data_IF_310177831321
#
_entry.id   IF_310177831321
#
_cell.length_a   1.000
_cell.length_b   1.000
_cell.length_c   1.000
_cell.angle_alpha   90.00
_cell.angle_beta   90.00
_cell.angle_gamma   90.00
#
_symmetry.space_group_name_H-M   'P 1'
#
loop_
_entity.id
_entity.type
_entity.pdbx_description
1 polymer ?
#
# COMPACT_ATOMS: atom_id res chain seq x y z
N UNK A 1 6.88 -16.07 -16.40
CA UNK A 1 6.45 -14.75 -15.67
C UNK A 1 5.58 -14.96 -14.47
N UNK A 2 6.40 -14.22 -13.02
CA UNK A 2 6.00 -14.07 -11.80
C UNK A 2 5.22 -13.39 -12.25
N UNK A 3 4.06 -13.62 -11.40
CA UNK A 3 2.61 -13.08 -11.26
C UNK A 3 3.00 -11.62 -9.85
N UNK A 4 2.75 -10.56 -10.08
CA UNK A 4 2.45 -9.58 -9.49
C UNK A 4 2.11 -10.04 -7.92
N UNK A 5 1.27 -10.52 -7.49
CA UNK A 5 0.68 -11.11 -6.56
C UNK A 5 1.39 -12.16 -5.66
N UNK A 6 1.85 -12.89 -6.34
CA UNK A 6 2.76 -14.01 -5.90
C UNK A 6 3.92 -13.00 -5.27
N UNK A 7 4.68 -12.16 -6.29
CA UNK A 7 5.55 -11.23 -5.34
C UNK A 7 5.11 -10.51 -4.00
N UNK A 8 3.85 -10.09 -4.46
CA UNK A 8 3.63 -9.34 -3.01
C UNK A 8 3.01 -9.83 -2.02
N UNK A 9 2.95 -11.37 -2.13
CA UNK A 9 2.82 -12.62 -1.10
C UNK A 9 4.28 -12.69 -0.20
N UNK A 10 5.08 -12.85 -0.97
CA UNK A 10 6.87 -12.56 -0.21
C UNK A 10 6.79 -11.83 1.18
N UNK A 11 5.82 -10.24 1.20
CA UNK A 11 5.91 -9.31 1.96
C UNK A 11 5.11 -9.62 3.29
N UNK A 12 4.53 -10.96 2.95
CA UNK A 12 3.47 -11.34 4.16
C UNK A 12 3.89 -11.20 6.00
N UNK A 13 3.76 -10.84 6.98
CA UNK A 13 4.53 -10.87 7.82
C UNK A 13 5.83 -10.36 7.84
N UNK A 14 5.74 -9.00 7.32
CA UNK A 14 6.97 -8.35 7.23
C UNK A 14 7.33 -7.62 8.29
N UNK A 15 8.28 -6.80 8.63
CA UNK A 15 8.29 -5.74 8.81
C UNK A 15 8.50 -4.69 8.63
N UNK A 16 7.40 -2.94 8.78
CA UNK A 16 8.00 -2.28 7.44
C UNK A 16 9.33 -1.02 8.43
N UNK A 17 10.45 -1.66 8.06
CA UNK A 17 11.51 -0.63 8.61
C UNK A 17 11.26 0.72 8.46
N UNK A 18 10.92 1.17 6.99
CA UNK A 18 10.86 2.55 6.63
C UNK A 18 9.93 2.77 5.92
N UNK A 19 9.11 3.31 5.62
CA UNK A 19 8.44 4.07 4.53
C UNK A 19 8.38 5.94 4.36
N UNK A 20 7.92 6.20 3.07
CA UNK A 20 8.53 7.00 2.67
C UNK A 20 7.51 7.76 1.26
N UNK A 21 6.23 8.68 1.74
CA UNK A 21 5.23 9.36 0.53
C UNK A 21 6.15 10.66 0.10
N UNK A 22 6.10 10.72 -1.04
CA UNK A 22 6.61 11.89 -1.26
C UNK A 22 5.42 12.16 -2.70
N UNK A 23 4.66 13.26 -2.24
CA UNK A 23 3.56 14.14 -2.74
C UNK A 23 4.10 14.75 -3.73
N UNK A 24 5.13 15.12 -4.29
CA UNK A 24 5.68 15.89 -5.08
C UNK A 24 6.25 14.66 -6.59
N UNK A 25 6.64 13.91 -6.29
CA UNK A 25 6.82 12.90 -7.19
C UNK A 25 5.78 11.50 -7.27
N UNK A 26 4.78 11.82 -6.17
CA UNK A 26 3.42 11.30 -6.52
C UNK A 26 3.91 9.25 -6.04
N UNK A 27 4.80 9.37 -5.13
CA UNK A 27 5.64 8.30 -4.72
C UNK A 27 5.45 7.65 -3.48
N UNK A 28 5.13 6.01 -3.09
CA UNK A 28 5.09 5.69 -1.82
C UNK A 28 5.82 4.29 -1.81
N UNK A 29 6.75 4.62 -0.79
CA UNK A 29 8.30 3.42 -0.78
C UNK A 29 7.46 2.83 0.38
N UNK A 30 8.16 1.56 1.02
CA UNK A 30 8.54 0.74 2.00
C UNK A 30 9.31 -0.66 2.02
N UNK A 31 10.18 0.10 2.87
CA UNK A 31 11.01 -1.17 2.71
C UNK A 31 11.11 -2.33 3.78
N UNK A 32 10.78 -3.49 3.47
CA UNK A 32 9.83 -4.47 3.82
C UNK A 32 11.25 -5.88 4.64
N UNK A 33 11.27 -5.98 5.83
CA UNK A 33 12.40 -7.32 6.42
C UNK A 33 11.07 -8.44 6.66
N UNK A 34 11.77 -9.60 6.31
CA UNK A 34 10.72 -10.41 6.10
C UNK A 34 11.82 -11.49 7.17
N UNK A 35 11.15 -12.34 7.47
CA UNK A 35 12.04 -13.60 8.24
C UNK A 35 11.22 -15.19 8.45
N UNK A 36 11.61 -15.58 7.08
CA UNK A 36 10.69 -16.89 6.59
C UNK A 36 11.79 -18.19 7.52
N UNK A 37 11.09 -18.83 8.56
CA UNK A 37 12.10 -20.06 9.08
C UNK A 37 13.64 -19.83 9.24
N UNK A 38 13.91 -18.34 9.87
CA UNK A 38 15.11 -17.73 10.50
C UNK A 38 15.63 -17.41 8.91
N UNK A 39 15.16 -17.36 7.65
CA UNK A 39 16.01 -16.79 7.01
C UNK A 39 15.58 -15.55 6.85
N UNK A 40 16.26 -14.47 6.99
CA UNK A 40 15.82 -12.82 6.84
C UNK A 40 16.28 -12.48 5.36
N UNK A 41 15.27 -11.77 4.79
CA UNK A 41 15.01 -11.38 3.63
C UNK A 41 14.69 -9.85 3.85
N UNK A 42 14.96 -8.76 2.75
CA UNK A 42 15.12 -7.69 2.47
C UNK A 42 13.98 -7.10 1.29
N UNK A 43 12.97 -6.52 1.26
CA UNK A 43 12.21 -6.39 -0.21
C UNK A 43 11.69 -4.70 -0.13
N UNK A 44 11.93 -4.07 -1.29
CA UNK A 44 11.57 -2.91 -1.62
C UNK A 44 10.24 -2.69 -2.30
N UNK A 45 9.23 -2.13 -1.84
CA UNK A 45 8.05 -2.26 -2.18
C UNK A 45 7.47 -0.71 -3.26
N UNK A 46 7.63 0.03 -3.85
CA UNK A 46 7.26 1.02 -4.39
C UNK A 46 5.90 1.41 -5.75
N UNK A 47 5.34 1.97 -4.69
CA UNK A 47 3.87 2.61 -6.25
C UNK A 47 4.47 3.82 -6.22
N UNK A 48 4.56 3.88 -7.91
CA UNK A 48 4.36 5.27 -8.61
C UNK A 48 3.30 5.66 -9.73
N UNK A 49 3.37 7.09 -9.57
CA UNK A 49 2.11 7.71 -9.97
C UNK A 49 0.70 7.77 -9.08
N UNK A 50 0.95 7.95 -7.54
CA UNK A 50 0.03 7.55 -7.09
C UNK A 50 -0.99 8.70 -6.82
N UNK A 51 -2.06 8.24 -7.44
CA UNK A 51 -3.72 9.43 -7.57
C UNK A 51 -4.22 9.83 -6.15
N UNK A 52 -4.54 8.61 -5.23
CA UNK A 52 -4.84 8.82 -3.82
C UNK A 52 -4.22 7.51 -3.14
N UNK A 53 -4.36 8.35 -1.95
CA UNK A 53 -4.35 6.83 -0.35
C UNK A 53 -5.27 7.20 0.26
N UNK A 54 -5.96 5.96 0.73
CA UNK A 54 -6.87 6.18 2.22
C UNK A 54 -6.26 4.95 3.26
N UNK A 55 -6.44 5.64 4.17
CA UNK A 55 -6.30 5.08 5.56
C UNK A 55 -7.61 5.08 6.37
N UNK A 56 -7.75 4.05 6.53
CA UNK A 56 -9.16 3.39 7.12
C UNK A 56 -8.54 2.61 8.37
N UNK A 57 -8.77 3.29 9.57
CA UNK A 57 -8.65 2.81 11.19
C UNK A 57 -9.91 3.01 11.84
N UNK A 58 -10.36 2.22 12.30
CA UNK A 58 -11.49 2.11 13.28
C UNK A 58 -10.87 2.23 14.66
N UNK A 59 -9.46 1.92 14.68
CA UNK A 59 -8.93 1.85 16.10
C UNK A 59 -8.82 3.22 16.60
N UNK A 60 -8.66 3.61 17.96
CA UNK A 60 -8.22 5.04 18.18
C UNK A 60 -6.68 5.07 18.55
N UNK A 61 -6.35 6.51 17.99
CA UNK A 61 -4.62 6.86 18.08
C UNK A 61 -4.21 5.88 19.57
N UNK A 62 -3.38 5.25 19.54
CA UNK A 62 -2.52 4.45 20.34
C UNK A 62 -1.06 5.41 20.36
N UNK A 63 -0.34 5.61 21.20
CA UNK A 63 1.34 6.33 20.95
C UNK A 63 2.23 4.50 20.70
N UNK A 64 2.81 4.17 20.18
CA UNK A 64 3.78 3.50 19.93
C UNK A 64 4.11 2.83 21.13
N UNK A 65 4.41 1.68 21.96
CA UNK A 65 5.08 1.15 23.09
C UNK A 65 6.64 0.57 22.47
N UNK A 66 7.48 0.88 23.55
CA UNK A 66 8.87 0.06 23.58
C UNK A 66 9.02 -1.46 22.70
N UNK A 67 9.54 -1.10 21.51
CA UNK A 67 9.51 -2.56 20.86
C UNK A 67 8.40 -3.08 19.88
N UNK A 68 7.47 -1.77 19.56
CA UNK A 68 6.01 -1.92 18.54
C UNK A 68 7.28 -2.22 17.17
N UNK A 69 6.19 -2.62 16.31
CA UNK A 69 6.80 -2.45 14.65
C UNK A 69 5.28 -2.11 13.98
N UNK A 70 5.59 -1.89 12.62
CA UNK A 70 4.57 -1.95 11.64
C UNK A 70 4.66 -3.33 11.02
N UNK A 71 3.74 -4.30 10.96
CA UNK A 71 3.45 -5.25 10.38
C UNK A 71 3.02 -4.91 9.56
N UNK A 72 3.46 -5.24 8.17
CA UNK A 72 2.65 -5.70 6.51
C UNK A 72 1.78 -7.01 6.93
N UNK A 73 0.71 -7.00 6.60
CA UNK A 73 -0.09 -8.21 7.73
C UNK A 73 -0.52 -8.73 5.87
N UNK A 74 -0.63 -8.03 4.98
CA UNK A 74 -0.69 -8.41 2.91
C UNK A 74 -0.64 -7.69 2.45
N UNK A 75 -0.37 -7.74 1.35
CA UNK A 75 -0.75 -6.87 0.44
C UNK A 75 -1.31 -7.36 -0.82
N UNK A 76 -2.35 -6.67 -1.37
CA UNK A 76 -3.62 -7.39 -2.64
C UNK A 76 -3.35 -6.37 -3.56
N UNK A 77 -3.17 -6.82 -4.55
CA UNK A 77 -3.37 -6.31 -5.90
C UNK A 77 -4.50 -6.87 -6.38
N UNK A 78 -5.54 -5.96 -6.73
CA UNK A 78 -6.82 -6.34 -7.80
C UNK A 78 -7.21 -5.42 -9.09
N UNK A 79 -6.86 -5.62 -10.33
CA UNK A 79 -7.38 -4.64 -11.55
C UNK A 79 -8.70 -4.23 -11.51
N UNK A 80 -9.32 -5.40 -10.90
CA UNK A 80 -11.11 -5.08 -11.05
C UNK A 80 -11.77 -4.75 -9.88
N UNK A 81 -10.94 -4.41 -8.91
CA UNK A 81 -11.37 -3.81 -7.65
C UNK A 81 -12.44 -2.69 -7.90
N UNK A 82 -13.49 -2.82 -7.77
CA UNK A 82 -14.78 -2.06 -7.58
C UNK A 82 -15.12 -1.11 -5.91
N UNK A 83 -13.80 -1.10 -5.73
CA UNK A 83 -13.60 -0.19 -4.48
C UNK A 83 -13.45 1.41 -5.27
N UNK A 84 -14.57 2.46 -5.48
CA UNK A 84 -14.26 3.28 -5.67
C UNK A 84 -14.60 4.19 -4.56
N UNK A 85 -13.40 5.27 -4.12
CA UNK A 85 -13.74 6.09 -3.02
C UNK A 85 -14.22 7.30 -3.04
N UNK A 86 -15.21 8.03 -2.96
CA UNK A 86 -15.80 9.16 -3.40
C UNK A 86 -15.66 10.04 -1.77
N UNK A 87 -15.41 11.26 -2.30
CA UNK A 87 -15.05 12.47 -1.12
C UNK A 87 -16.62 12.71 -1.05
N UNK A 88 -17.63 12.34 -0.18
CA UNK A 88 -18.77 12.97 0.35
C UNK A 88 -18.43 14.53 0.99
N UNK A 89 -18.76 15.27 0.13
CA UNK A 89 -18.81 16.81 0.34
C UNK A 89 -20.36 17.29 0.23
N UNK A 90 -20.87 18.14 1.39
CA UNK A 90 -21.98 19.41 0.72
C UNK A 90 -21.79 20.01 0.00
N UNK A 91 -20.56 20.17 -0.48
CA UNK A 91 -20.54 21.47 -1.49
C UNK A 91 -20.06 20.75 -2.84
N UNK A 92 -21.17 21.07 -3.77
CA UNK A 92 -20.55 20.51 -5.11
C UNK A 92 -19.35 20.23 -5.84
N UNK A 93 -18.46 21.51 -5.01
CA UNK A 93 -16.93 21.73 -5.22
C UNK A 93 -15.88 20.26 -5.70
N UNK A 94 -16.48 19.72 -4.78
CA UNK A 94 -15.59 18.09 -4.56
C UNK A 94 -16.38 17.17 -5.10
N UNK A 95 -17.40 17.01 -5.52
CA UNK A 95 -18.38 16.00 -5.74
C UNK A 95 -17.62 14.88 -6.77
N UNK A 96 -16.53 15.74 -8.02
CA UNK A 96 -15.95 15.24 -9.04
C UNK A 96 -14.19 14.68 -8.25
N UNK A 97 -14.56 14.68 -6.98
CA UNK A 97 -13.29 14.05 -6.68
C UNK A 97 -13.45 12.62 -6.54
N UNK A 98 -12.92 11.31 -6.96
CA UNK A 98 -12.85 9.81 -6.95
C UNK A 98 -11.67 9.35 -7.02
N UNK A 99 -11.90 8.18 -6.46
CA UNK A 99 -10.76 7.47 -6.92
C UNK A 99 -11.45 5.70 -6.76
N UNK A 100 -9.71 4.85 -7.88
CA UNK A 100 -10.38 3.42 -7.50
C UNK A 100 -8.95 2.56 -7.04
N UNK A 101 -9.11 2.26 -5.95
CA UNK A 101 -7.94 1.84 -5.72
C UNK A 101 -7.75 0.45 -6.38
N UNK A 102 -6.37 0.25 -6.48
CA UNK A 102 -5.88 -0.87 -7.26
C UNK A 102 -5.25 -2.20 -6.21
N UNK A 103 -4.62 -1.24 -4.85
CA UNK A 103 -3.92 -2.47 -4.18
C UNK A 103 -4.81 -2.16 -2.40
N UNK A 104 -4.80 -3.10 -1.75
CA UNK A 104 -5.11 -3.27 -0.36
C UNK A 104 -3.66 -3.51 0.54
N UNK A 105 -3.62 -2.90 1.75
CA UNK A 105 -2.10 -3.61 2.51
C UNK A 105 -3.20 -3.34 3.57
N UNK A 106 -2.87 -4.55 4.39
CA UNK A 106 -2.91 -4.67 6.00
C UNK A 106 -1.98 -4.49 6.68
N UNK A 107 -1.89 -3.00 7.38
CA UNK A 107 -0.74 -3.15 8.22
C UNK A 107 -1.20 -2.58 10.03
N UNK A 108 -1.20 -3.30 10.57
CA UNK A 108 -1.58 -3.77 11.65
C UNK A 108 -3.01 -3.90 11.83
N UNK A 109 -3.84 -4.71 11.51
CA UNK A 109 -4.92 -4.83 11.19
C UNK A 109 -5.90 -3.01 11.06
N UNK A 110 -4.98 -2.34 10.31
CA UNK A 110 -5.77 -1.18 9.38
C UNK A 110 -5.64 -1.05 7.81
N UNK A 111 -5.97 -0.80 7.32
CA UNK A 111 -6.24 -1.21 5.92
C UNK A 111 -5.72 0.37 4.84
N UNK A 112 -5.03 0.03 4.40
CA UNK A 112 -4.47 1.19 3.48
C UNK A 112 -4.79 0.85 2.14
N UNK A 113 -5.74 1.63 1.54
CA UNK A 113 -6.11 1.60 -0.01
C UNK A 113 -5.02 2.87 -0.79
N UNK A 114 -4.73 1.99 -2.05
CA UNK A 114 -3.72 2.86 -2.69
C UNK A 114 -4.02 2.65 -4.26
N UNK A 115 -4.21 4.15 -4.89
CA UNK A 115 -4.69 3.97 -6.72
C UNK A 115 -3.34 4.65 -6.69
N UNK A 116 -2.57 3.72 -7.87
CA UNK A 116 -1.05 3.84 -8.53
C UNK A 116 -1.51 3.28 -10.19
N UNK A 117 -0.70 4.09 -10.64
CA UNK A 117 0.22 3.89 -12.19
C UNK A 117 0.55 1.94 -12.28
N UNK A 118 1.43 2.70 -11.39
CA UNK A 118 2.71 1.27 -11.17
C UNK A 118 2.81 1.30 -10.03
N UNK A 119 3.54 -0.51 -10.21
CA UNK A 119 4.17 -0.76 -8.59
C UNK A 119 5.75 -1.52 -9.30
N UNK A 120 6.62 -1.32 -8.38
CA UNK A 120 7.49 -1.77 -8.10
C UNK A 120 8.24 -2.93 -7.04
N UNK A 121 8.49 -3.76 -7.27
CA UNK A 121 8.68 -5.02 -6.05
C UNK A 121 10.09 -5.84 -6.33
N UNK A 122 11.05 -5.20 -5.64
CA UNK A 122 12.31 -5.79 -5.85
C UNK A 122 13.15 -5.49 -6.89
N UNK A 123 12.85 -4.18 -7.69
CA UNK A 123 13.25 -4.00 -9.05
C UNK A 123 12.42 -4.37 -9.87
N UNK A 124 11.57 -5.43 -9.56
CA UNK A 124 10.51 -6.01 -11.23
C UNK A 124 9.28 -4.63 -11.27
N UNK A 125 9.29 -4.11 -12.77
CA UNK A 125 8.06 -3.19 -12.75
C UNK A 125 6.76 -3.87 -13.15
N UNK A 126 6.10 -3.14 -12.82
CA UNK A 126 4.36 -4.06 -13.30
C UNK A 126 3.46 -2.80 -13.59
N UNK A 127 3.02 -2.39 -14.54
CA UNK A 127 1.46 -1.51 -14.71
C UNK A 127 0.37 -2.15 -14.50
N UNK A 128 -0.54 -1.03 -13.46
CA UNK A 128 -1.46 -1.74 -12.53
C UNK A 128 -2.55 -0.81 -12.51
N UNK A 129 -2.25 0.28 -13.20
CA UNK A 129 -3.39 1.05 -13.37
C UNK A 129 -3.75 2.03 -14.49
N UNK A 130 -5.00 2.45 -15.01
CA UNK A 130 -5.16 2.94 -16.40
C UNK A 130 -4.92 4.50 -16.64
N UNK A 131 -4.20 5.05 -17.19
CA UNK A 131 -3.29 6.33 -17.52
C UNK A 131 -4.42 7.42 -17.45
#
# INVERSE_FOLDING_TARGET
>A
MENLQDLLNCLWAGVIEKHTVDLFNHTIEFDVRTNWGGVISYHHLKFTGVKAVYYINDQFPSEPEEGDYLELSSVSYDKDMEMEVKVSADSKEYSHLNSKANFLLEIWGREVLIDALSVEVDGKFFEVGCA
#
